data_IF_416055035491
#
_entry.id   IF_416055035491
#
_cell.length_a   1.000
_cell.length_b   1.000
_cell.length_c   1.000
_cell.angle_alpha   90.00
_cell.angle_beta   90.00
_cell.angle_gamma   90.00
#
_symmetry.space_group_name_H-M   'P 1'
#
loop_
_entity.id
_entity.type
_entity.pdbx_description
1 polymer ?
#
# COMPACT_ATOMS: atom_id res chain seq x y z
N UNK A 1 29.60 -39.65 27.86
CA UNK A 1 28.43 -39.07 28.35
C UNK A 1 27.68 -39.05 27.34
N UNK A 2 26.42 -38.40 27.66
CA UNK A 2 25.66 -38.35 25.83
C UNK A 2 25.50 -37.04 26.28
N UNK A 3 25.93 -36.22 25.43
CA UNK A 3 26.39 -34.41 24.97
C UNK A 3 24.96 -33.98 23.69
N UNK A 4 24.09 -34.80 23.79
CA UNK A 4 23.02 -34.72 22.17
C UNK A 4 22.16 -33.05 22.70
N UNK A 5 22.85 -32.15 22.02
CA UNK A 5 21.92 -31.30 21.73
C UNK A 5 21.45 -30.61 19.82
N UNK A 6 20.76 -31.49 19.58
CA UNK A 6 20.34 -30.82 18.13
C UNK A 6 19.69 -29.42 18.25
N UNK A 7 20.01 -28.22 17.68
CA UNK A 7 19.33 -27.32 17.89
C UNK A 7 18.36 -27.32 16.71
N UNK A 8 17.28 -27.65 16.73
CA UNK A 8 16.25 -27.42 16.34
C UNK A 8 15.91 -25.69 16.16
N UNK A 9 16.58 -25.36 14.86
CA UNK A 9 16.54 -24.13 14.37
C UNK A 9 14.56 -24.23 14.16
N UNK A 10 14.00 -23.35 14.17
CA UNK A 10 12.22 -22.91 14.66
C UNK A 10 12.14 -23.29 13.51
N UNK A 11 10.82 -24.35 12.89
CA UNK A 11 9.97 -24.16 11.77
C UNK A 11 9.00 -22.75 11.67
N UNK A 12 9.26 -21.73 12.08
CA UNK A 12 8.53 -20.51 12.60
C UNK A 12 8.95 -19.64 11.85
N UNK A 13 9.97 -19.53 11.14
CA UNK A 13 10.21 -18.35 10.29
C UNK A 13 9.84 -18.40 8.77
N UNK A 14 9.70 -19.83 8.35
CA UNK A 14 8.64 -19.76 6.73
C UNK A 14 7.40 -19.51 6.88
N UNK A 15 6.28 -19.46 8.13
CA UNK A 15 5.19 -19.00 8.27
C UNK A 15 4.59 -18.04 7.93
N UNK A 16 5.28 -16.81 7.99
CA UNK A 16 5.21 -15.34 7.77
C UNK A 16 5.14 -15.32 6.24
N UNK A 17 5.62 -15.34 6.06
CA UNK A 17 5.17 -15.46 4.18
C UNK A 17 3.82 -15.25 3.27
N UNK A 18 3.03 -16.03 3.63
CA UNK A 18 1.75 -16.02 3.13
C UNK A 18 0.48 -15.17 3.94
N UNK A 19 0.97 -14.43 5.13
CA UNK A 19 0.10 -13.34 5.72
C UNK A 19 -0.17 -12.38 5.14
N UNK A 20 0.90 -11.68 4.36
CA UNK A 20 0.70 -10.09 3.85
C UNK A 20 -0.11 -9.60 2.68
N UNK A 21 -0.66 -10.65 2.20
CA UNK A 21 -1.60 -10.30 0.84
C UNK A 21 -3.08 -9.40 1.07
N UNK A 22 -2.69 -7.91 0.71
CA UNK A 22 -3.75 -7.13 1.19
C UNK A 22 -5.09 -7.63 1.59
N UNK A 23 -6.14 -7.73 2.72
CA UNK A 23 -7.48 -8.09 2.39
C UNK A 23 -8.37 -7.76 1.47
N UNK A 24 -8.72 -9.00 0.52
CA UNK A 24 -9.36 -8.83 -0.92
C UNK A 24 -11.19 -8.24 -0.25
N UNK A 25 -11.17 -7.64 0.43
CA UNK A 25 -12.08 -7.00 0.78
C UNK A 25 -12.67 -5.73 -0.78
N UNK A 26 -11.87 -5.46 -1.91
CA UNK A 26 -11.92 -4.86 -3.00
C UNK A 26 -12.62 -5.78 -4.11
N UNK A 27 -12.38 -7.37 -3.76
CA UNK A 27 -13.19 -8.16 -4.87
C UNK A 27 -14.65 -8.58 -4.48
N UNK A 28 -14.99 -7.31 -4.18
CA UNK A 28 -16.95 -6.91 -4.58
C UNK A 28 -17.06 -7.14 -6.16
N UNK A 29 -17.59 -8.19 -6.41
CA UNK A 29 -17.64 -8.37 -7.78
C UNK A 29 -18.43 -7.54 -8.97
N UNK A 30 -19.42 -6.59 -7.84
CA UNK A 30 -20.18 -5.61 -8.41
C UNK A 30 -19.43 -4.25 -8.45
N UNK A 31 -18.10 -4.46 -8.43
CA UNK A 31 -17.12 -2.86 -8.44
C UNK A 31 -16.16 -3.19 -9.63
N UNK A 32 -15.65 -1.99 -10.34
CA UNK A 32 -14.51 -2.49 -10.94
C UNK A 32 -13.73 -1.11 -10.70
N UNK A 33 -12.67 -1.11 -10.74
CA UNK A 33 -11.38 -0.31 -10.89
C UNK A 33 -10.70 0.34 -11.83
N UNK A 34 -10.97 1.45 -11.69
CA UNK A 34 -11.25 2.41 -12.85
C UNK A 34 -9.69 3.73 -12.52
N UNK A 35 -8.87 3.83 -11.80
CA UNK A 35 -7.76 4.41 -11.48
C UNK A 35 -6.71 4.61 -12.26
N UNK A 36 -6.45 3.20 -13.11
CA UNK A 36 -5.71 2.59 -14.60
C UNK A 36 -6.25 3.84 -15.83
N UNK A 37 -7.79 4.48 -15.76
CA UNK A 37 -8.15 5.38 -16.74
C UNK A 37 -7.71 6.61 -16.35
N UNK A 38 -6.93 6.87 -15.66
CA UNK A 38 -6.54 8.31 -14.61
C UNK A 38 -5.30 8.69 -15.00
N UNK A 39 -5.02 10.15 -15.01
CA UNK A 39 -3.57 10.54 -15.04
C UNK A 39 -3.70 10.72 -13.48
N UNK A 40 -2.76 10.25 -12.92
CA UNK A 40 -2.11 10.45 -11.29
C UNK A 40 -0.89 11.44 -11.15
N UNK A 41 -1.20 12.53 -10.29
CA UNK A 41 0.31 13.23 -10.01
C UNK A 41 0.21 13.60 -8.35
N UNK A 42 0.98 14.35 -7.79
CA UNK A 42 1.41 14.22 -6.79
C UNK A 42 1.85 15.35 -6.46
N UNK A 43 1.53 16.20 -4.95
CA UNK A 43 1.94 17.32 -4.75
C UNK A 43 3.28 18.20 -4.89
N UNK A 44 4.41 16.38 -3.99
CA UNK A 44 5.60 16.57 -4.02
C UNK A 44 5.73 15.12 -4.05
N UNK A 45 6.84 14.13 -3.94
CA UNK A 45 7.21 12.92 -3.85
C UNK A 45 8.75 12.67 -3.37
N UNK A 46 9.16 11.84 -2.90
CA UNK A 46 10.51 11.32 -2.89
C UNK A 46 10.86 10.58 -3.74
N UNK A 47 12.56 10.52 -4.22
CA UNK A 47 12.57 9.29 -5.06
C UNK A 47 12.55 8.16 -4.98
N UNK A 48 11.87 7.38 -5.65
CA UNK A 48 11.50 5.81 -5.39
C UNK A 48 10.02 5.65 -4.44
N UNK A 49 9.53 6.48 -4.07
CA UNK A 49 8.32 6.84 -3.43
C UNK A 49 6.94 7.91 -3.87
N UNK A 50 6.68 7.38 -5.08
CA UNK A 50 6.02 8.21 -6.12
C UNK A 50 4.85 7.48 -6.42
N UNK A 51 3.73 7.91 -7.76
CA UNK A 51 2.54 7.45 -7.88
C UNK A 51 2.88 5.99 -8.24
N UNK A 52 3.92 5.35 -8.58
CA UNK A 52 4.05 4.22 -8.49
C UNK A 52 3.88 3.49 -7.63
N UNK A 53 4.05 3.56 -6.97
CA UNK A 53 4.76 3.10 -5.09
C UNK A 53 3.19 3.23 -4.34
N UNK A 54 2.41 4.51 -5.01
CA UNK A 54 0.96 4.75 -4.81
C UNK A 54 -0.10 3.51 -5.40
N UNK A 55 0.14 2.87 -6.19
CA UNK A 55 -0.50 2.12 -7.78
C UNK A 55 -0.08 0.71 -8.08
N UNK A 56 0.89 0.52 -7.00
CA UNK A 56 1.29 -1.64 -7.54
C UNK A 56 0.74 -2.77 -7.14
N UNK A 57 0.11 -2.05 -5.79
CA UNK A 57 -0.71 -3.21 -5.16
C UNK A 57 -0.01 -3.49 -4.02
N UNK A 58 1.10 -3.20 -3.77
CA UNK A 58 1.82 -3.68 -2.47
C UNK A 58 1.71 -2.87 -0.90
N UNK A 59 1.55 -3.16 -0.06
CA UNK A 59 1.49 -2.76 1.33
C UNK A 59 3.13 -2.63 1.75
N UNK A 60 4.17 -3.08 1.10
CA UNK A 60 5.43 -2.82 1.72
C UNK A 60 6.41 -1.79 1.00
N UNK A 61 5.56 -1.13 -0.19
CA UNK A 61 5.95 0.40 -0.79
C UNK A 61 4.38 0.92 -0.57
N UNK A 62 4.72 2.53 -0.61
CA UNK A 62 4.20 3.65 -0.38
C UNK A 62 4.91 5.09 -0.90
N UNK A 63 3.86 5.84 -1.39
CA UNK A 63 4.23 7.36 -1.97
C UNK A 63 4.90 7.86 -0.57
N UNK A 64 5.71 8.82 -0.26
CA UNK A 64 5.60 9.44 0.85
C UNK A 64 5.95 11.09 0.07
N UNK A 65 5.21 12.24 0.56
CA UNK A 65 5.52 13.50 0.50
C UNK A 65 6.50 14.19 0.61
N UNK A 66 7.28 15.04 0.02
CA UNK A 66 8.65 15.81 -0.02
C UNK A 66 8.90 17.08 0.17
N UNK A 67 7.73 17.51 1.07
CA UNK A 67 7.36 18.96 0.78
C UNK A 67 6.53 19.75 1.77
N UNK A 68 5.86 21.22 1.47
CA UNK A 68 5.30 21.66 2.14
C UNK A 68 3.83 20.90 2.48
N UNK A 69 2.62 21.52 3.67
CA UNK A 69 1.42 21.21 3.87
C UNK A 69 0.50 21.94 2.55
N UNK A 70 -0.16 21.39 2.18
CA UNK A 70 -1.12 20.17 2.25
C UNK A 70 -0.65 19.59 1.02
N UNK A 71 -0.83 18.30 1.56
CA UNK A 71 -0.25 17.33 0.19
C UNK A 71 -1.55 16.65 -0.50
N UNK A 72 -1.07 16.61 -2.10
CA UNK A 72 -2.31 16.07 -2.50
C UNK A 72 -1.87 15.05 -3.50
N UNK A 73 -2.90 14.33 -3.54
CA UNK A 73 -3.24 12.98 -4.99
C UNK A 73 -4.15 13.67 -5.97
N UNK A 74 -3.75 14.38 -7.22
CA UNK A 74 -4.66 14.26 -7.79
C UNK A 74 -4.90 13.05 -8.93
N UNK A 75 -6.11 12.91 -9.31
CA UNK A 75 -6.89 11.70 -10.46
C UNK A 75 -7.21 12.62 -11.14
N UNK A 76 -6.92 12.59 -12.92
CA UNK A 76 -7.75 13.28 -13.70
C UNK A 76 -7.95 12.27 -14.97
N UNK A 77 -9.53 12.47 -15.12
CA UNK A 77 -10.14 11.65 -15.71
C UNK A 77 -10.36 12.28 -17.42
N UNK A 78 -10.10 11.01 -18.32
CA UNK A 78 -10.09 12.29 -19.70
C UNK A 78 -11.30 12.31 -20.40
N UNK A 79 -12.71 11.63 -19.46
CA UNK A 79 -13.78 11.50 -19.50
C UNK A 79 -14.92 12.13 -18.46
N UNK A 80 -16.11 12.29 -18.14
CA UNK A 80 -16.20 12.20 -17.13
C UNK A 80 -17.12 10.85 -16.99
N UNK A 81 -16.43 10.73 -15.74
CA UNK A 81 -16.66 9.54 -14.90
C UNK A 81 -17.61 9.51 -13.51
N UNK A 82 -18.14 8.49 -13.56
CA UNK A 82 -19.23 8.23 -12.10
C UNK A 82 -18.33 7.11 -11.36
N UNK A 83 -17.70 8.15 -9.90
CA UNK A 83 -17.43 7.40 -8.89
C UNK A 83 -18.12 6.69 -7.67
N UNK A 84 -17.99 5.68 -7.77
CA UNK A 84 -18.92 5.21 -6.75
C UNK A 84 -18.37 5.25 -5.01
N UNK A 85 -16.78 5.03 -5.29
CA UNK A 85 -15.81 4.83 -3.89
C UNK A 85 -14.38 5.24 -3.83
N UNK A 86 -14.08 5.63 -3.33
CA UNK A 86 -12.47 5.56 -2.91
C UNK A 86 -12.17 4.82 -1.96
N UNK A 87 -11.02 4.03 -2.06
CA UNK A 87 -10.35 3.55 -0.89
C UNK A 87 -8.92 4.09 -0.85
N UNK A 88 -8.19 4.10 0.22
CA UNK A 88 -6.74 4.35 0.64
C UNK A 88 -6.70 3.05 1.88
N UNK A 89 -5.35 3.08 1.73
CA UNK A 89 -4.70 2.23 2.57
C UNK A 89 -3.44 2.78 3.91
N UNK A 90 -3.79 2.86 4.88
CA UNK A 90 -2.98 3.73 5.67
C UNK A 90 -2.83 2.39 7.03
N UNK A 91 -1.46 2.28 7.68
CA UNK A 91 -1.73 1.90 8.94
C UNK A 91 -1.06 2.63 9.88
N UNK A 92 -1.52 3.25 10.60
CA UNK A 92 -1.33 3.61 11.60
C UNK A 92 0.13 3.33 12.69
N UNK A 93 0.01 2.17 12.50
CA UNK A 93 1.30 1.47 13.66
C UNK A 93 2.48 1.15 12.26
N UNK A 94 2.17 1.53 11.54
CA UNK A 94 3.76 1.31 10.32
C UNK A 94 4.20 2.95 10.23
N UNK A 95 3.13 3.76 9.88
CA UNK A 95 3.40 4.98 8.90
C UNK A 95 3.58 5.75 10.33
N UNK A 96 2.99 5.81 12.05
CA UNK A 96 3.23 6.90 12.31
C UNK A 96 2.66 8.49 12.54
N UNK A 97 3.70 8.89 12.42
CA UNK A 97 3.66 10.33 11.96
C UNK A 97 3.40 10.82 10.84
N UNK A 98 3.50 9.50 10.04
CA UNK A 98 2.85 9.55 8.00
C UNK A 98 1.58 9.27 8.15
N UNK A 99 1.01 8.85 9.09
CA UNK A 99 -0.75 8.64 8.84
C UNK A 99 -1.46 9.89 8.84
N UNK A 100 -1.87 9.99 7.72
CA UNK A 100 -3.15 10.83 7.57
C UNK A 100 -3.75 11.19 8.68
N UNK A 101 -4.23 12.75 9.06
CA UNK A 101 -5.10 12.91 10.32
C UNK A 101 -6.61 13.42 10.10
#
# INVERSE_FOLDING_TARGET
>A
DMDGSTEQRSLQDETDIESKKLPTHLDDKDKNEIGGDAVWTLSTAKPGNGVEQLRDNSTDSYWQSDGPQPHLVNIQFHKKVSIKEIALYCDFKLDESYTPS
#
